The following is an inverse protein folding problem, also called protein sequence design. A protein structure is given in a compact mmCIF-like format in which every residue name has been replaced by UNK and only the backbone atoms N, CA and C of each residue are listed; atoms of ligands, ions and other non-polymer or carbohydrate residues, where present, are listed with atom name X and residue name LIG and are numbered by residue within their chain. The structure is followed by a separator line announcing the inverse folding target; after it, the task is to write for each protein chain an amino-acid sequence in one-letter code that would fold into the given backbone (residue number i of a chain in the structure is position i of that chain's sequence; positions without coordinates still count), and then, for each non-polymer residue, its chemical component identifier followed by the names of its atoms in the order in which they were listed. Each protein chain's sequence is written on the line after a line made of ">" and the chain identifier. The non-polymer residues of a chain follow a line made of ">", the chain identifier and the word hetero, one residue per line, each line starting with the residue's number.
data_IF_266965971809
#
_entry.id   IF_266965971809
#
_cell.length_a   1.000
_cell.length_b   1.000
_cell.length_c   1.000
_cell.angle_alpha   90.00
_cell.angle_beta   90.00
_cell.angle_gamma   90.00
#
_symmetry.space_group_name_H-M   'P 1'
#
loop_
_entity.id
_entity.type
_entity.pdbx_description
1 polymer ?
#
# COMPACT_ATOMS: atom_id res chain seq x y z
N UNK A 1 -13.74 -36.25 -9.11
CA UNK A 1 -14.05 -35.67 -10.31
C UNK A 1 -13.63 -34.75 -10.41
N UNK A 2 -12.50 -33.77 -11.29
CA UNK A 2 -11.69 -32.27 -11.15
C UNK A 2 -12.80 -31.57 -11.01
N UNK A 3 -13.11 -30.79 -10.31
CA UNK A 3 -14.39 -29.67 -10.53
C UNK A 3 -13.69 -28.99 -11.82
N UNK A 4 -14.70 -28.07 -12.42
CA UNK A 4 -14.56 -27.05 -13.57
C UNK A 4 -13.84 -25.98 -12.86
N UNK A 5 -13.35 -25.21 -13.56
CA UNK A 5 -12.41 -24.09 -12.81
C UNK A 5 -13.60 -23.10 -12.92
N UNK A 6 -13.93 -22.36 -12.37
CA UNK A 6 -14.60 -21.43 -12.03
C UNK A 6 -14.55 -19.82 -12.75
N UNK A 7 -15.72 -19.50 -13.31
CA UNK A 7 -15.46 -18.28 -14.05
C UNK A 7 -14.77 -16.80 -13.43
N UNK A 8 -15.12 -16.47 -12.12
CA UNK A 8 -14.13 -15.44 -11.28
C UNK A 8 -12.93 -16.08 -11.72
N UNK A 9 -12.38 -16.92 -11.72
CA UNK A 9 -11.10 -17.11 -12.00
C UNK A 9 -10.39 -16.64 -12.87
N UNK A 10 -11.52 -17.05 -14.16
CA UNK A 10 -11.20 -16.30 -15.68
C UNK A 10 -10.74 -15.08 -15.46
N UNK A 11 -12.06 -14.68 -15.20
CA UNK A 11 -11.90 -12.98 -14.76
C UNK A 11 -10.86 -12.62 -14.08
N UNK A 12 -10.48 -13.21 -13.18
CA UNK A 12 -9.08 -12.68 -12.46
C UNK A 12 -8.06 -12.56 -13.29
N UNK A 13 -7.76 -13.88 -14.13
CA UNK A 13 -6.60 -14.03 -14.82
C UNK A 13 -6.93 -12.77 -16.07
N UNK A 14 -7.66 -12.76 -16.76
CA UNK A 14 -7.86 -11.65 -17.85
C UNK A 14 -7.50 -10.65 -17.68
N UNK A 15 -8.37 -10.15 -16.78
CA UNK A 15 -8.33 -8.90 -15.90
C UNK A 15 -6.53 -8.45 -15.49
N UNK A 16 -6.20 -9.42 -14.63
CA UNK A 16 -4.63 -9.16 -14.80
C UNK A 16 -3.65 -8.98 -15.58
N UNK A 17 -3.84 -9.97 -17.02
CA UNK A 17 -3.32 -9.66 -17.94
C UNK A 17 -3.66 -8.32 -19.05
N UNK A 18 -4.97 -7.69 -18.88
CA UNK A 18 -5.11 -7.11 -19.39
C UNK A 18 -4.88 -5.82 -18.83
N UNK A 19 -4.64 -5.29 -17.29
CA UNK A 19 -3.91 -4.20 -16.67
C UNK A 19 -2.66 -4.47 -17.17
N UNK A 20 -2.04 -5.60 -17.02
CA UNK A 20 -0.42 -5.57 -17.25
C UNK A 20 -0.46 -4.73 -18.48
N UNK A 21 -0.59 -5.35 -19.41
CA UNK A 21 -0.70 -4.46 -20.93
C UNK A 21 -1.16 -3.00 -20.58
N UNK A 22 -2.10 -2.45 -20.35
CA UNK A 22 -2.63 -1.28 -20.03
C UNK A 22 -1.75 -0.47 -18.78
N UNK A 23 -1.30 -0.88 -18.23
CA UNK A 23 -0.09 -0.55 -17.51
C UNK A 23 1.05 -0.06 -18.11
N UNK A 24 1.68 -0.95 -19.22
CA UNK A 24 2.78 -0.34 -19.83
C UNK A 24 2.43 0.57 -20.90
N UNK A 25 1.04 0.32 -21.65
CA UNK A 25 0.62 1.57 -22.30
C UNK A 25 0.11 2.93 -21.61
N UNK A 26 0.17 2.83 -20.29
CA UNK A 26 -0.08 4.63 -19.79
C UNK A 26 -1.41 4.17 -20.13
N UNK A 27 -2.34 3.46 -19.89
CA UNK A 27 -4.08 3.43 -20.65
C UNK A 27 -5.05 3.49 -18.93
N UNK A 28 -5.33 4.60 -18.79
CA UNK A 28 -6.48 4.56 -17.69
C UNK A 28 -7.97 4.06 -17.74
N UNK A 29 -8.26 3.76 -17.05
CA UNK A 29 -7.93 3.91 -15.39
C UNK A 29 -6.76 2.87 -14.99
N UNK A 30 -6.39 2.25 -15.64
CA UNK A 30 -5.78 0.93 -15.18
C UNK A 30 -4.26 1.34 -14.76
N UNK A 31 -3.70 2.38 -15.35
CA UNK A 31 -2.25 2.86 -15.43
C UNK A 31 -2.40 3.77 -13.77
N UNK A 32 -3.12 4.64 -13.37
CA UNK A 32 -4.14 5.24 -12.09
C UNK A 32 -4.30 4.15 -10.75
N UNK A 33 -4.52 3.25 -11.59
CA UNK A 33 -5.39 2.30 -10.41
C UNK A 33 -4.74 0.58 -10.84
N UNK A 34 -3.52 0.24 -10.75
CA UNK A 34 -3.13 -0.88 -11.13
C UNK A 34 -3.10 -1.68 -10.28
N UNK A 35 -2.57 -1.23 -8.97
CA UNK A 35 -2.69 -1.76 -8.03
C UNK A 35 -4.08 -2.39 -7.39
N UNK A 36 -5.03 -1.72 -7.53
CA UNK A 36 -6.45 -2.34 -7.20
C UNK A 36 -7.05 -3.38 -8.33
N UNK A 37 -6.34 -3.62 -9.66
CA UNK A 37 -6.77 -4.16 -10.32
C UNK A 37 -5.93 -5.60 -9.96
N UNK A 38 -4.68 -5.50 -10.23
CA UNK A 38 -4.12 -6.58 -9.86
C UNK A 38 -4.04 -7.52 -8.72
N UNK A 39 -4.64 -7.10 -7.60
CA UNK A 39 -4.91 -7.38 -6.08
C UNK A 39 -6.06 -8.29 -6.34
N UNK A 40 -7.42 -7.32 -6.77
CA UNK A 40 -8.21 -7.78 -7.11
C UNK A 40 -8.65 -9.09 -8.07
N UNK A 41 -7.86 -8.84 -8.80
CA UNK A 41 -7.59 -10.60 -9.95
C UNK A 41 -6.94 -11.05 -9.61
N UNK A 42 -6.11 -11.24 -8.64
CA UNK A 42 -5.23 -12.16 -7.46
C UNK A 42 -5.93 -12.81 -6.97
N UNK A 43 -6.77 -12.33 -6.04
CA UNK A 43 -7.93 -12.33 -4.95
C UNK A 43 -9.04 -13.68 -5.28
N UNK A 44 -9.24 -13.17 -7.07
CA UNK A 44 -10.71 -13.68 -7.96
C UNK A 44 -10.25 -15.50 -8.14
N UNK A 45 -8.43 -15.01 -9.03
CA UNK A 45 -7.61 -16.27 -9.39
C UNK A 45 -7.44 -17.23 -8.33
N UNK A 46 -6.70 -16.56 -6.90
CA UNK A 46 -6.55 -17.61 -5.97
C UNK A 46 -8.08 -18.30 -5.44
N UNK A 47 -9.41 -17.45 -5.31
CA UNK A 47 -10.33 -18.51 -5.07
C UNK A 47 -10.99 -19.66 -5.69
N UNK A 48 -10.51 -19.50 -7.19
CA UNK A 48 -10.59 -20.09 -7.84
C UNK A 48 -10.35 -21.39 -8.23
N UNK A 49 -8.76 -21.38 -7.88
CA UNK A 49 -8.11 -22.15 -7.48
C UNK A 49 -8.15 -23.14 -6.40
N UNK A 50 -8.74 -22.24 -5.58
CA UNK A 50 -8.94 -23.09 -3.83
C UNK A 50 -10.20 -24.03 -4.23
N UNK A 51 -11.07 -23.58 -4.79
CA UNK A 51 -12.44 -24.17 -5.44
C UNK A 51 -12.06 -25.61 -5.90
N UNK A 52 -11.19 -25.20 -6.87
CA UNK A 52 -10.88 -26.50 -8.02
C UNK A 52 -10.16 -27.30 -7.46
N UNK A 53 -9.65 -26.84 -6.06
CA UNK A 53 -8.44 -28.21 -5.45
C UNK A 53 -9.48 -28.71 -4.64
N UNK A 54 -10.54 -28.16 -4.03
CA UNK A 54 -10.62 -28.50 -2.51
C UNK A 54 -12.40 -28.74 -2.22
N UNK A 55 -12.92 -27.62 -3.41
CA UNK A 55 -14.55 -27.77 -3.44
C UNK A 55 -14.90 -26.78 -2.54
N UNK A 56 -14.41 -25.73 -1.44
CA UNK A 56 -14.81 -24.82 -1.45
C UNK A 56 -13.88 -23.63 -1.15
N UNK A 57 -14.12 -22.35 -1.12
CA UNK A 57 -13.68 -21.56 -1.33
C UNK A 57 -14.73 -20.23 -0.88
N UNK A 58 -13.76 -19.05 -0.18
CA UNK A 58 -13.94 -17.80 0.33
C UNK A 58 -15.18 -16.87 -0.49
N UNK A 59 -15.35 -17.16 -1.43
CA UNK A 59 -16.38 -16.20 -2.59
C UNK A 59 -17.15 -17.25 -2.50
N UNK A 60 -17.06 -18.41 -3.53
CA UNK A 60 -18.05 -19.30 -4.24
C UNK A 60 -19.26 -20.01 -2.71
N UNK A 61 -18.41 -20.44 -1.74
CA UNK A 61 -19.40 -21.30 -0.95
C UNK A 61 -19.68 -20.28 1.05
N UNK A 62 -18.36 -19.15 0.78
CA UNK A 62 -18.62 -18.14 1.82
C UNK A 62 -18.23 -16.82 1.85
N UNK A 63 -19.59 -16.82 0.34
CA UNK A 63 -19.85 -15.27 0.20
C UNK A 63 -19.70 -14.31 1.05
N UNK A 64 -20.91 -14.85 2.06
CA UNK A 64 -20.98 -13.66 3.10
C UNK A 64 -19.82 -13.33 3.93
N UNK A 65 -19.25 -13.95 4.23
CA UNK A 65 -17.97 -13.99 5.13
C UNK A 65 -17.10 -13.01 4.31
N UNK A 66 -16.95 -13.38 3.45
CA UNK A 66 -16.06 -12.42 2.09
C UNK A 66 -16.25 -11.15 2.48
N UNK A 67 -17.52 -10.61 1.62
CA UNK A 67 -17.97 -9.03 1.62
C UNK A 67 -18.11 -8.73 2.78
N UNK A 68 -18.03 -9.62 4.14
CA UNK A 68 -18.02 -8.72 5.36
C UNK A 68 -16.49 -8.53 5.95
N UNK A 69 -15.34 -9.32 5.12
CA UNK A 69 -14.27 -9.19 5.51
C UNK A 69 -13.77 -8.21 4.98
N UNK A 70 -14.25 -6.93 4.01
CA UNK A 70 -13.68 -5.88 3.02
C UNK A 70 -13.50 -4.83 4.15
N UNK A 71 -14.70 -4.28 4.27
CA UNK A 71 -15.12 -3.37 5.36
C UNK A 71 -13.56 -3.47 6.48
N UNK A 72 -13.75 -5.16 7.08
CA UNK A 72 -12.96 -4.77 8.45
C UNK A 72 -11.63 -5.06 7.54
N UNK A 73 -11.20 -5.27 6.48
CA UNK A 73 -9.86 -5.41 5.62
C UNK A 73 -9.51 -3.75 6.01
N UNK A 74 -10.42 -3.38 5.16
CA UNK A 74 -10.11 -1.47 5.23
C UNK A 74 -10.16 -0.86 6.94
N UNK A 75 -10.59 -1.51 7.83
CA UNK A 75 -11.04 -0.59 9.31
C UNK A 75 -9.14 -1.15 10.22
N UNK A 76 -8.85 -2.64 9.56
CA UNK A 76 -7.90 -2.74 10.61
C UNK A 76 -6.53 -2.64 9.58
N UNK A 77 -6.39 -2.01 8.23
CA UNK A 77 -5.71 -1.12 6.93
C UNK A 77 -5.38 0.09 7.96
N UNK A 78 -6.63 0.79 8.37
CA UNK A 78 -6.39 2.25 8.79
C UNK A 78 -6.17 2.41 10.09
N UNK A 79 -5.64 1.11 10.93
CA UNK A 79 -5.51 1.57 12.08
C UNK A 79 -3.41 1.67 12.02
N UNK A 80 -3.08 0.69 10.92
CA UNK A 80 -1.76 0.95 10.44
C UNK A 80 -1.13 2.40 9.86
N UNK A 81 -2.26 2.81 9.01
CA UNK A 81 -2.44 3.99 8.12
C UNK A 81 -2.38 5.12 9.75
N UNK A 82 -2.97 5.22 10.77
CA UNK A 82 -3.29 5.90 12.01
C UNK A 82 -1.95 5.92 12.66
N UNK A 83 -1.12 4.60 12.91
CA UNK A 83 0.09 4.48 13.51
C UNK A 83 1.08 4.95 12.49
N UNK A 84 1.49 5.02 11.12
CA UNK A 84 2.00 5.89 9.92
C UNK A 84 2.09 7.52 10.19
N UNK A 85 1.06 7.87 11.13
CA UNK A 85 1.03 9.15 11.31
C UNK A 85 1.84 10.09 12.09
N UNK A 86 2.22 9.12 12.63
CA UNK A 86 3.31 9.23 14.05
C UNK A 86 4.61 8.46 13.57
N UNK A 87 4.72 7.40 12.70
CA UNK A 87 5.65 6.45 12.16
C UNK A 87 6.45 7.45 11.41
N UNK A 88 5.67 8.10 10.13
CA UNK A 88 6.31 8.17 9.08
C UNK A 88 6.82 7.38 8.62
N UNK A 89 6.89 5.75 8.22
CA UNK A 89 7.24 4.83 8.24
C UNK A 89 6.89 5.07 6.02
N UNK A 90 5.81 5.33 5.61
CA UNK A 90 5.45 5.10 4.40
C UNK A 90 4.61 6.75 4.06
N UNK A 91 4.78 6.99 2.32
CA UNK A 91 4.33 7.65 1.79
C UNK A 91 3.60 7.93 0.83
N UNK A 92 2.41 8.23 -0.01
CA UNK A 92 1.78 8.13 -1.32
C UNK A 92 2.28 9.37 -2.08
N UNK A 93 2.53 8.84 -3.54
CA UNK A 93 2.98 9.70 -4.48
C UNK A 93 1.70 9.38 -5.63
N UNK A 94 2.05 10.91 -6.24
CA UNK A 94 1.26 10.54 -7.75
C UNK A 94 -0.29 10.60 -7.42
N UNK A 95 -1.35 10.49 -6.39
CA UNK A 95 -2.34 9.96 -6.38
C UNK A 95 -3.71 11.16 -7.11
N UNK A 96 -4.33 10.67 -7.47
CA UNK A 96 -5.67 11.21 -7.72
C UNK A 96 -6.26 12.92 -7.84
N UNK A 97 -6.05 13.94 -8.16
CA UNK A 97 -6.62 14.95 -7.45
C UNK A 97 -7.75 15.22 -7.08
N UNK A 98 -8.83 14.12 -8.04
CA UNK A 98 -10.01 14.55 -6.97
C UNK A 98 -10.35 13.64 -6.09
N UNK A 99 -10.94 13.96 -4.51
CA UNK A 99 -11.03 13.63 -3.12
C UNK A 99 -11.98 12.55 -3.24
N UNK A 100 -12.69 12.20 -3.94
CA UNK A 100 -13.81 11.00 -3.46
C UNK A 100 -13.23 9.94 -4.88
N UNK A 101 -12.37 10.11 -5.52
CA UNK A 101 -11.27 9.32 -6.58
C UNK A 101 -10.74 8.89 -5.73
N UNK A 102 -9.84 8.99 -4.71
CA UNK A 102 -8.63 9.14 -3.88
C UNK A 102 -9.15 7.98 -2.82
N UNK A 103 -10.37 8.57 -1.99
CA UNK A 103 -10.91 7.88 -0.94
C UNK A 103 -11.85 6.68 -1.51
N UNK A 104 -12.60 6.50 -2.32
CA UNK A 104 -13.05 5.27 -3.10
C UNK A 104 -11.61 4.43 -3.74
N UNK A 105 -10.43 5.12 -4.71
CA UNK A 105 -9.17 3.87 -3.73
C UNK A 105 -8.58 3.58 -3.11
N UNK A 106 -8.45 4.50 -1.74
CA UNK A 106 -8.19 3.85 -0.46
C UNK A 106 -9.33 2.48 0.31
N UNK A 107 -10.30 2.60 0.05
CA UNK A 107 -11.54 1.86 0.26
C UNK A 107 -11.10 0.43 -0.15
N UNK A 108 -11.28 0.60 -2.20
CA UNK A 108 -10.90 -0.39 -2.81
C UNK A 108 -9.36 -1.09 -2.27
N UNK A 109 -8.43 -0.22 -2.10
CA UNK A 109 -7.38 -0.57 -2.15
C UNK A 109 -7.12 -1.81 -0.92
N UNK A 110 -7.34 -0.71 0.27
CA UNK A 110 -7.17 -1.54 1.52
C UNK A 110 -7.85 -2.71 1.81
N UNK A 111 -9.72 -2.96 1.23
CA UNK A 111 -9.91 -3.61 1.04
C UNK A 111 -9.66 -5.40 0.69
N UNK A 112 -8.66 -5.25 -0.08
CA UNK A 112 -7.47 -6.36 -0.47
C UNK A 112 -6.50 -7.10 0.13
N UNK A 113 -6.38 -6.57 1.36
CA UNK A 113 -5.49 -6.72 2.70
C UNK A 113 -5.62 -7.77 3.12
N UNK A 114 -6.98 -8.34 3.72
CA UNK A 114 -6.94 -9.42 4.62
C UNK A 114 -7.92 -10.30 3.17
N UNK A 115 -8.71 -10.37 2.79
CA UNK A 115 -8.72 -11.44 1.57
C UNK A 115 -7.46 -11.60 1.03
N UNK A 116 -7.10 -11.23 0.12
CA UNK A 116 -5.60 -11.65 -0.19
C UNK A 116 -4.81 -12.14 0.41
N UNK A 117 -4.62 -12.02 2.08
CA UNK A 117 -3.72 -12.32 3.21
C UNK A 117 -4.45 -13.90 3.50
N UNK A 118 -5.73 -13.91 3.36
CA UNK A 118 -6.38 -15.54 3.62
C UNK A 118 -6.51 -16.31 2.55
N UNK A 119 -7.10 -16.01 1.20
CA UNK A 119 -7.08 -16.10 0.00
C UNK A 119 -5.33 -17.52 0.09
N UNK A 120 -4.27 -16.44 0.18
CA UNK A 120 -2.94 -17.03 -0.08
C UNK A 120 -2.59 -18.24 1.12
N UNK A 121 -2.83 -17.68 2.35
CA UNK A 121 -3.32 -18.66 3.18
C UNK A 121 -3.71 -19.95 3.65
N UNK A 122 -5.14 -20.10 2.76
CA UNK A 122 -5.79 -21.05 2.31
C UNK A 122 -5.63 -22.23 1.35
N UNK A 123 -4.76 -21.15 0.26
CA UNK A 123 -4.06 -22.15 -0.61
C UNK A 123 -3.05 -22.90 -0.39
N UNK A 124 -2.13 -22.51 0.40
CA UNK A 124 -1.00 -23.29 1.34
C UNK A 124 -1.65 -24.35 2.11
N UNK A 125 -2.43 -24.10 2.78
CA UNK A 125 -3.30 -25.03 3.55
C UNK A 125 -3.51 -26.01 3.06
N UNK A 126 -4.61 -25.86 1.46
CA UNK A 126 -5.14 -26.81 0.61
C UNK A 126 -3.83 -27.54 -0.43
N UNK A 127 -2.97 -26.69 -0.29
CA UNK A 127 -1.92 -27.86 -1.13
C UNK A 127 -0.88 -28.98 -0.24
N UNK A 128 -1.40 -28.91 1.57
CA UNK A 128 -0.84 -29.50 2.46
C UNK A 128 0.19 -28.88 2.92
N UNK A 129 1.00 -28.14 2.61
CA UNK A 129 2.08 -27.08 3.44
C UNK A 129 2.00 -27.62 5.04
N UNK A 130 2.61 -28.18 5.21
CA UNK A 130 3.52 -28.21 7.20
C UNK A 130 1.99 -29.09 7.68
N UNK A 131 1.49 -29.87 7.00
CA UNK A 131 0.30 -30.78 7.28
C UNK A 131 0.54 -31.74 8.37
N UNK A 132 2.27 -32.22 8.68
CA UNK A 132 2.83 -33.03 9.71
C UNK A 132 3.92 -32.14 10.36
N UNK A 133 3.54 -30.77 10.64
CA UNK A 133 4.23 -29.76 11.56
C UNK A 133 4.26 -30.50 12.91
N UNK A 134 4.75 -30.53 14.02
CA UNK A 134 4.70 -30.56 15.33
C UNK A 134 5.77 -30.21 16.22
N UNK A 135 4.81 -29.26 17.29
CA UNK A 135 6.19 -29.23 18.30
C UNK A 135 5.57 -29.35 19.70
N UNK A 136 6.67 -29.18 20.33
CA UNK A 136 6.88 -29.39 22.10
C UNK A 136 5.33 -28.39 22.32
N UNK A 137 4.43 -29.74 23.12
CA UNK A 137 3.07 -28.84 23.50
C UNK A 137 3.34 -27.86 24.60
N UNK A 138 3.42 -26.42 24.71
CA UNK A 138 3.43 -25.28 25.52
C UNK A 138 2.31 -25.12 25.82
N UNK A 139 2.04 -24.91 27.07
CA UNK A 139 1.21 -24.38 28.09
C UNK A 139 1.35 -22.99 28.51
N UNK A 140 0.34 -22.18 28.55
CA UNK A 140 1.01 -20.73 28.95
C UNK A 140 0.00 -20.42 30.01
N UNK A 141 0.65 -20.19 31.00
CA UNK A 141 0.07 -19.97 32.40
C UNK A 141 -1.28 -18.44 32.33
N UNK A 142 -2.22 -18.68 33.28
CA UNK A 142 -2.85 -17.21 33.18
C UNK A 142 -1.88 -16.45 33.24
N UNK A 143 -0.83 -16.04 34.04
CA UNK A 143 0.01 -15.34 34.37
C UNK A 143 0.76 -14.65 32.96
N UNK A 144 1.01 -15.66 32.15
CA UNK A 144 1.91 -15.95 31.01
C UNK A 144 0.64 -15.17 29.78
N UNK A 145 -0.50 -15.20 29.71
CA UNK A 145 -1.56 -14.51 29.18
C UNK A 145 -1.56 -12.97 29.70
N UNK A 146 -1.63 -12.55 31.02
CA UNK A 146 -1.42 -11.13 31.23
C UNK A 146 0.24 -10.46 30.91
N UNK A 147 1.51 -11.31 31.14
CA UNK A 147 2.25 -10.85 30.18
C UNK A 147 2.24 -10.43 29.17
N UNK A 148 1.90 -11.47 28.12
CA UNK A 148 1.63 -11.12 26.35
C UNK A 148 0.80 -9.87 26.56
N UNK A 149 -0.31 -9.32 27.16
CA UNK A 149 -1.01 -8.26 27.17
C UNK A 149 -0.06 -7.33 27.28
N UNK A 150 0.44 -7.43 28.82
CA UNK A 150 1.30 -6.24 29.41
C UNK A 150 2.44 -5.62 28.00
N UNK A 151 3.26 -6.92 27.78
CA UNK A 151 4.16 -6.41 26.27
C UNK A 151 3.49 -6.15 24.97
N UNK A 152 2.42 -6.61 24.66
CA UNK A 152 1.28 -6.16 23.24
C UNK A 152 1.58 -4.22 23.38
N UNK A 153 0.75 -3.94 25.17
CA UNK A 153 0.76 -2.60 24.88
C UNK A 153 2.22 -2.11 24.96
N UNK A 154 2.82 -2.58 25.61
CA UNK A 154 4.23 -2.31 25.23
C UNK A 154 4.73 -2.01 24.13
N UNK A 155 4.72 -2.58 23.18
CA UNK A 155 4.82 -2.32 21.87
C UNK A 155 4.20 -1.75 20.75
N UNK A 156 2.95 -1.75 21.34
CA UNK A 156 2.42 -0.21 20.77
C UNK A 156 2.15 0.95 21.22
N UNK A 157 2.38 1.03 22.69
CA UNK A 157 2.79 2.39 23.11
C UNK A 157 4.53 2.95 22.72
N UNK A 158 5.63 2.06 22.54
CA UNK A 158 6.35 2.79 22.67
C UNK A 158 6.67 2.58 21.31
N UNK A 159 6.24 1.86 19.92
CA UNK A 159 5.96 2.87 18.84
C UNK A 159 5.94 4.06 18.72
N UNK A 160 4.62 4.32 19.23
CA UNK A 160 3.86 5.45 19.24
C UNK A 160 4.99 6.73 19.57
N UNK A 161 5.53 6.46 20.90
CA UNK A 161 6.59 7.35 21.53
C UNK A 161 7.72 8.02 20.94
N UNK A 162 8.18 6.62 20.71
CA UNK A 162 9.62 6.70 20.44
C UNK A 162 9.62 5.72 19.13
N UNK A 163 9.39 6.19 17.53
CA UNK A 163 8.74 6.04 16.36
C UNK A 163 10.38 5.33 15.57
N UNK A 164 11.51 6.39 15.85
CA UNK A 164 12.26 6.09 14.88
C UNK A 164 13.38 4.79 15.47
N UNK A 165 13.25 4.31 17.04
CA UNK A 165 13.94 2.84 16.95
C UNK A 165 12.77 2.06 17.46
N UNK A 166 11.31 2.37 17.55
CA UNK A 166 10.74 1.13 18.17
C UNK A 166 9.58 1.22 16.89
N UNK A 167 9.49 1.71 16.00
CA UNK A 167 8.95 1.51 14.83
C UNK A 167 7.97 -0.23 14.39
N UNK A 168 8.92 -1.27 14.62
CA UNK A 168 9.36 -3.11 14.41
C UNK A 168 7.72 -3.46 14.88
N UNK A 169 7.49 -2.72 16.01
CA UNK A 169 6.69 -2.99 17.34
C UNK A 169 5.01 -3.13 16.66
N UNK A 170 5.40 -2.09 15.98
CA UNK A 170 3.87 -2.19 15.72
C UNK A 170 3.09 -3.52 15.20
N UNK A 171 4.22 -4.05 13.99
CA UNK A 171 3.90 -5.39 13.74
C UNK A 171 3.66 -6.37 14.41
N UNK A 172 3.75 -6.63 15.40
CA UNK A 172 4.22 -7.81 16.51
C UNK A 172 2.82 -7.26 17.64
N UNK A 173 2.77 -6.07 18.41
CA UNK A 173 1.43 -5.45 18.90
C UNK A 173 0.68 -6.29 19.50
N UNK A 174 -0.74 -6.16 18.90
CA UNK A 174 -2.09 -6.42 18.32
C UNK A 174 -1.79 -8.05 18.49
N UNK A 175 -0.80 -9.49 17.73
CA UNK A 175 -0.42 -10.44 18.28
C UNK A 175 -0.10 -10.37 19.67
N UNK A 176 0.14 -10.60 20.54
CA UNK A 176 0.84 -9.85 22.17
C UNK A 176 -0.79 -9.61 23.05
N UNK A 177 -1.12 -8.76 22.49
CA UNK A 177 -2.45 -7.53 23.09
C UNK A 177 -3.71 -8.68 22.41
N UNK A 178 -3.64 -9.26 21.84
CA UNK A 178 -5.17 -10.35 20.95
C UNK A 178 -5.43 -11.42 21.41
N UNK A 179 -4.50 -11.86 21.18
CA UNK A 179 -4.50 -13.32 21.21
C UNK A 179 -4.98 -13.89 22.68
N UNK A 180 -4.47 -13.62 23.78
CA UNK A 180 -5.22 -14.10 24.88
C UNK A 180 -6.66 -13.86 24.95
N UNK A 181 -7.14 -12.98 24.60
CA UNK A 181 -8.35 -13.09 24.22
C UNK A 181 -8.96 -13.71 23.59
N UNK A 182 -8.31 -13.92 22.50
CA UNK A 182 -9.20 -15.35 21.05
C UNK A 182 -9.01 -16.32 22.40
N UNK A 183 -7.52 -17.03 22.87
CA UNK A 183 -8.03 -18.00 23.64
C UNK A 183 -8.93 -17.97 24.60
N UNK A 184 -9.03 -16.83 25.92
CA UNK A 184 -9.44 -17.17 26.63
C UNK A 184 -11.44 -16.96 26.20
N UNK A 185 -11.57 -16.24 25.41
CA UNK A 185 -12.72 -16.70 25.06
C UNK A 185 -13.57 -17.86 23.96
N UNK A 186 -12.60 -18.63 23.72
CA UNK A 186 -13.07 -19.88 22.89
C UNK A 186 -13.15 -19.19 21.97
N UNK A 187 -12.39 -18.66 20.61
CA UNK A 187 -12.46 -18.49 19.74
C UNK A 187 -11.12 -19.09 18.87
N UNK A 188 -11.03 -19.13 17.65
CA UNK A 188 -9.50 -19.31 16.68
C UNK A 188 -8.33 -18.50 17.49
N UNK A 189 -7.65 -19.60 18.08
CA UNK A 189 -6.12 -19.28 18.93
C UNK A 189 -5.17 -19.95 18.45
N UNK A 190 -4.64 -18.96 18.29
CA UNK A 190 -2.52 -19.71 17.70
C UNK A 190 -2.13 -20.06 19.04
N UNK A 191 -2.35 -19.40 20.43
CA UNK A 191 -1.80 -20.35 21.68
C UNK A 191 -2.36 -21.65 21.83
N UNK A 192 -3.83 -21.60 21.24
CA UNK A 192 -4.28 -22.71 21.87
C UNK A 192 -3.88 -23.89 20.48
N UNK A 193 -3.45 -23.52 19.45
CA UNK A 193 -2.78 -24.43 18.57
C UNK A 193 -1.32 -24.96 18.52
N UNK A 194 -0.49 -24.05 19.79
CA UNK A 194 0.61 -24.35 20.57
C UNK A 194 0.68 -25.20 21.33
N UNK A 195 -0.29 -24.98 22.13
CA UNK A 195 -1.10 -26.11 23.11
C UNK A 195 -1.22 -27.53 23.14
N UNK A 196 -1.90 -27.79 21.77
CA UNK A 196 -1.79 -28.65 21.17
C UNK A 196 -0.86 -29.47 19.95
N UNK A 197 0.35 -28.20 20.14
CA UNK A 197 1.12 -29.21 19.31
C UNK A 197 1.08 -28.88 17.80
N UNK A 198 0.31 -28.19 17.55
CA UNK A 198 0.40 -28.47 16.16
C UNK A 198 0.37 -26.60 15.31
N UNK A 199 1.54 -26.14 15.01
CA UNK A 199 1.90 -24.93 14.67
C UNK A 199 1.68 -24.49 13.02
N UNK A 200 0.95 -25.60 12.68
CA UNK A 200 0.29 -25.28 11.08
C UNK A 200 0.64 -23.60 10.74
N UNK A 201 -0.60 -23.40 11.42
CA UNK A 201 -1.62 -22.31 11.28
C UNK A 201 -0.56 -20.93 11.36
N UNK A 202 0.07 -20.99 12.08
CA UNK A 202 1.28 -19.85 12.34
C UNK A 202 2.11 -20.25 10.73
N UNK A 203 2.83 -21.16 10.80
CA UNK A 203 3.72 -21.12 9.51
C UNK A 203 3.57 -21.21 8.26
N UNK A 204 1.80 -21.26 7.50
CA UNK A 204 1.00 -20.89 6.69
C UNK A 204 0.75 -19.43 6.75
N UNK A 205 0.36 -18.88 8.12
CA UNK A 205 0.66 -17.36 8.05
C UNK A 205 1.68 -16.28 7.30
N UNK A 206 2.85 -17.20 8.25
CA UNK A 206 4.47 -16.14 7.81
C UNK A 206 4.05 -16.37 6.41
N UNK A 207 4.45 -17.58 5.92
CA UNK A 207 4.80 -17.56 4.31
C UNK A 207 3.53 -17.09 3.72
N UNK A 208 2.25 -17.14 3.36
CA UNK A 208 1.21 -16.25 3.17
C UNK A 208 1.75 -14.98 3.18
N UNK A 209 2.06 -14.17 4.35
CA UNK A 209 2.90 -12.69 4.95
C UNK A 209 3.88 -12.23 3.62
N UNK A 210 4.78 -13.44 3.54
CA UNK A 210 5.93 -13.16 2.60
C UNK A 210 5.27 -13.34 1.02
N UNK A 211 4.87 -14.07 0.58
CA UNK A 211 3.84 -14.05 -0.75
C UNK A 211 3.24 -12.61 -0.43
N UNK A 212 2.09 -12.53 0.03
CA UNK A 212 1.84 -11.11 -0.45
C UNK A 212 2.60 -10.03 0.38
N UNK A 213 3.49 -9.72 0.46
CA UNK A 213 4.55 -8.89 0.97
C UNK A 213 5.40 -8.56 -0.53
N UNK A 214 5.86 -9.70 -1.01
CA UNK A 214 6.56 -10.01 -2.24
C UNK A 214 6.07 -9.10 -3.07
N UNK A 215 4.59 -9.83 -3.52
CA UNK A 215 3.07 -9.43 -4.23
C UNK A 215 3.16 -7.54 -4.70
N UNK A 216 2.63 -7.68 -3.07
CA UNK A 216 2.47 -5.95 -2.74
C UNK A 216 3.49 -4.90 -3.28
N UNK A 217 5.32 -5.32 -3.20
CA UNK A 217 5.85 -4.66 -3.45
C UNK A 217 6.13 -4.68 -5.16
N UNK A 218 6.22 -5.85 -5.56
CA UNK A 218 6.14 -6.33 -7.29
C UNK A 218 5.10 -5.31 -7.54
N UNK A 219 3.89 -4.82 -7.68
CA UNK A 219 2.66 -4.36 -8.05
C UNK A 219 2.92 -2.97 -7.57
N UNK A 220 3.39 -2.53 -6.69
CA UNK A 220 3.31 -1.42 -6.22
C UNK A 220 4.58 -0.51 -6.92
N UNK A 221 5.55 -1.55 -7.10
CA UNK A 221 6.49 -0.77 -7.92
C UNK A 221 6.40 -0.42 -9.19
N UNK A 222 5.19 -1.20 -9.75
CA UNK A 222 4.97 -0.52 -11.36
C UNK A 222 3.80 0.41 -11.64
N UNK A 223 3.27 0.55 -10.22
CA UNK A 223 1.73 1.44 -10.02
C UNK A 223 1.84 3.00 -10.05
N UNK A 224 1.31 3.82 -10.66
CA UNK A 224 1.41 5.09 -11.28
C UNK A 224 1.40 5.79 -9.77
N UNK A 225 0.19 5.64 -9.17
CA UNK A 225 0.02 5.98 -7.74
C UNK A 225 0.63 4.79 -6.80
N UNK A 226 1.63 5.07 -5.95
CA UNK A 226 2.58 4.12 -5.26
C UNK A 226 2.49 4.36 -3.88
N UNK A 227 3.12 4.28 -3.04
CA UNK A 227 3.39 4.31 -1.46
C UNK A 227 5.37 4.11 -1.88
N UNK A 228 5.99 4.83 -0.95
CA UNK A 228 7.32 4.77 -0.87
C UNK A 228 8.18 5.28 0.60
N UNK A 229 8.46 4.18 0.89
CA UNK A 229 9.28 3.74 2.45
C UNK A 229 10.14 4.44 2.70
N UNK A 230 10.10 5.47 3.60
CA UNK A 230 11.03 5.67 4.33
C UNK A 230 11.31 5.41 5.69
N UNK A 231 11.54 4.21 6.26
CA UNK A 231 11.80 3.08 7.20
C UNK A 231 13.47 4.08 7.46
N UNK A 232 13.51 4.41 8.86
CA UNK A 232 14.50 4.87 8.96
C UNK A 232 15.85 3.74 8.90
N UNK A 233 17.12 4.33 9.16
CA UNK A 233 18.28 3.75 8.86
C UNK A 233 18.68 2.36 7.49
N UNK A 234 17.73 2.12 6.82
CA UNK A 234 17.43 1.35 5.56
C UNK A 234 17.36 1.74 4.29
N UNK A 235 17.31 3.55 4.31
CA UNK A 235 17.25 3.92 3.00
C UNK A 235 18.23 3.77 1.38
N UNK A 236 19.16 2.77 1.93
CA UNK A 236 19.91 2.90 0.44
C UNK A 236 20.09 0.89 -0.11
N UNK A 237 19.97 0.59 0.60
CA UNK A 237 19.55 -0.59 -0.21
C UNK A 237 17.86 -1.73 0.10
N UNK A 238 17.50 -1.18 -1.24
CA UNK A 238 16.21 -1.32 -1.47
C UNK A 238 15.89 -2.68 -2.76
N UNK A 239 15.11 -3.57 -2.71
CA UNK A 239 15.18 -4.68 -3.78
C UNK A 239 13.95 -4.26 -4.90
N UNK A 240 13.17 -3.43 -4.13
CA UNK A 240 11.78 -2.53 -4.53
C UNK A 240 11.79 -1.05 -3.89
N UNK A 241 10.44 -0.61 -3.38
CA UNK A 241 10.73 0.54 -2.73
C UNK A 241 11.17 0.01 -1.26
N UNK A 242 11.00 -1.20 -1.03
CA UNK A 242 11.05 -1.74 0.17
C UNK A 242 12.57 -1.92 0.42
N UNK A 243 12.87 -1.59 1.64
CA UNK A 243 14.18 -2.37 2.01
C UNK A 243 14.32 -3.67 1.85
N UNK A 244 15.04 -4.88 1.99
CA UNK A 244 15.01 -5.64 2.12
C UNK A 244 14.86 -6.87 3.75
N UNK A 245 15.38 -6.31 4.91
CA UNK A 245 14.78 -6.14 6.18
C UNK A 245 13.37 -5.77 6.57
N UNK A 246 12.87 -4.97 5.81
CA UNK A 246 11.56 -4.46 5.74
C UNK A 246 10.35 -5.69 5.01
N UNK A 247 11.17 -6.65 4.71
CA UNK A 247 10.16 -7.93 3.76
C UNK A 247 9.60 -8.45 5.50
N UNK A 248 10.96 -8.59 6.37
CA UNK A 248 10.37 -8.82 7.57
C UNK A 248 9.57 -8.73 8.61
N UNK A 249 8.84 -7.86 7.65
CA UNK A 249 7.34 -7.28 8.83
C UNK A 249 6.39 -7.92 8.06
N UNK A 250 6.57 -8.42 6.97
CA UNK A 250 4.97 -8.69 6.64
C UNK A 250 4.56 -9.55 6.88
N UNK A 251 5.28 -11.12 7.16
CA UNK A 251 5.10 -12.28 7.83
C UNK A 251 4.39 -12.00 8.99
N UNK A 252 5.50 -11.56 10.17
CA UNK A 252 4.07 -11.45 11.32
C UNK A 252 3.12 -10.12 11.32
N UNK A 253 3.38 -9.48 10.27
CA UNK A 253 1.99 -8.47 9.69
C UNK A 253 0.59 -9.12 9.32
N UNK A 254 0.89 -10.49 8.68
CA UNK A 254 -0.44 -11.49 8.34
C UNK A 254 -0.72 -12.13 9.91
N UNK A 255 0.12 -12.90 10.31
CA UNK A 255 -0.23 -13.30 11.86
C UNK A 255 -1.40 -12.25 12.33
N UNK A 256 -0.72 -10.80 12.85
CA UNK A 256 -1.45 -9.93 13.66
C UNK A 256 -2.54 -9.46 12.97
N UNK A 257 -2.93 -9.09 11.48
CA UNK A 257 -4.04 -9.46 11.03
C UNK A 257 -5.22 -10.58 10.82
N UNK A 258 -4.56 -11.93 11.21
CA UNK A 258 -5.12 -13.08 11.34
C UNK A 258 -5.87 -12.91 12.90
N UNK A 259 -5.10 -12.46 13.74
CA UNK A 259 -5.21 -12.60 15.28
C UNK A 259 -6.53 -11.48 15.24
N UNK A 260 -6.23 -10.18 14.31
CA UNK A 260 -7.32 -8.61 15.00
C UNK A 260 -8.45 -9.57 14.10
N UNK A 261 -8.72 -10.45 13.02
CA UNK A 261 -9.89 -10.58 12.61
C UNK A 261 -10.23 -11.51 13.54
N UNK A 262 -9.88 -12.36 14.24
CA UNK A 262 -10.70 -13.52 15.04
C UNK A 262 -11.01 -12.90 16.23
N UNK A 263 -10.44 -11.96 16.48
CA UNK A 263 -10.82 -11.20 17.83
C UNK A 263 -12.40 -10.48 17.43
N UNK A 264 -12.17 -9.84 16.30
CA UNK A 264 -13.62 -9.16 16.40
C UNK A 264 -14.64 -10.10 15.68
N UNK A 265 -14.53 -11.75 15.12
CA UNK A 265 -14.88 -12.82 15.29
C UNK A 265 -15.96 -12.95 16.46
N UNK A 266 -15.23 -13.17 17.55
CA UNK A 266 -15.55 -13.39 18.74
C UNK A 266 -17.22 -12.37 19.19
N UNK A 267 -17.28 -11.07 18.48
CA UNK A 267 -18.59 -10.66 18.82
C UNK A 267 -19.52 -10.72 17.65
N UNK A 268 -19.14 -11.64 16.68
CA UNK A 268 -19.93 -12.30 15.96
C UNK A 268 -20.20 -14.06 16.35
N UNK A 269 -20.14 -14.12 17.43
CA UNK A 269 -20.47 -15.75 18.01
C UNK A 269 -19.43 -16.63 17.13
N UNK A 270 -18.27 -16.11 17.14
CA UNK A 270 -17.27 -16.91 16.46
C UNK A 270 -17.26 -17.50 15.43
N UNK A 271 -18.15 -16.96 14.47
CA UNK A 271 -18.44 -16.87 13.70
C UNK A 271 -17.18 -15.97 12.33
N UNK A 272 -16.04 -16.91 11.76
CA UNK A 272 -14.82 -16.92 11.33
C UNK A 272 -14.51 -17.03 9.85
N UNK A 273 -13.76 -16.54 8.98
CA UNK A 273 -13.49 -16.84 7.36
C UNK A 273 -13.59 -18.25 7.16
N UNK A 274 -12.98 -19.27 7.89
CA UNK A 274 -12.46 -20.30 7.56
C UNK A 274 -13.80 -21.31 7.59
N UNK A 275 -13.43 -21.97 7.05
CA UNK A 275 -13.84 -23.55 6.47
C UNK A 275 -14.91 -23.85 7.57
N UNK A 276 -13.69 -24.13 8.83
CA UNK A 276 -14.20 -24.82 10.01
C UNK A 276 -15.46 -24.02 10.68
N UNK A 277 -15.35 -22.83 10.56
CA UNK A 277 -15.75 -21.81 11.70
C UNK A 277 -16.80 -20.77 10.78
N UNK A 278 -17.42 -20.44 9.75
CA UNK A 278 -18.00 -19.96 8.97
C UNK A 278 -19.53 -20.06 9.35
N UNK A 279 -19.95 -21.81 9.27
CA UNK A 279 -21.53 -22.26 10.16
C UNK A 279 -21.20 -21.86 11.41
N UNK A 280 -20.38 -21.58 12.44
CA UNK A 280 -20.64 -21.61 13.54
C UNK A 280 -21.59 -21.23 14.12
N UNK A 281 -22.85 -20.94 15.32
CA UNK A 281 -23.70 -20.57 15.81
C UNK A 281 -24.65 -19.89 14.84
N UNK A 282 -25.24 -20.58 13.54
CA UNK A 282 -26.31 -20.01 12.78
C UNK A 282 -27.35 -19.56 13.42
N UNK A 283 -27.87 -20.43 14.67
CA UNK A 283 -28.80 -19.75 15.35
C UNK A 283 -28.89 -18.16 16.39
N UNK A 284 -27.60 -18.00 16.47
CA UNK A 284 -27.31 -16.77 17.14
C UNK A 284 -27.17 -15.34 15.96
N UNK A 285 -28.32 -14.32 15.88
CA UNK A 285 -27.84 -13.67 15.29
C UNK A 285 -27.43 -12.20 16.27
N UNK A 286 -26.63 -11.32 15.53
CA UNK A 286 -25.80 -10.42 15.86
C UNK A 286 -26.35 -9.32 16.06
N UNK A 287 -26.92 -8.55 17.12
CA UNK A 287 -28.40 -7.65 17.59
C UNK A 287 -27.82 -6.53 16.65
N UNK A 288 -28.70 -6.36 16.14
CA UNK A 288 -28.87 -4.95 14.90
C UNK A 288 -28.39 -3.94 15.28
N UNK A 289 -28.96 -3.06 16.66
CA UNK A 289 -27.67 -2.18 17.10
C UNK A 289 -26.21 -2.07 17.17
N UNK A 290 -25.75 -3.26 17.42
CA UNK A 290 -24.41 -3.46 17.44
C UNK A 290 -23.70 -3.44 15.94
N UNK A 291 -24.67 -4.07 14.78
CA UNK A 291 -24.15 -3.96 13.44
C UNK A 291 -24.37 -2.75 12.95
N UNK A 292 -25.54 -1.30 13.60
CA UNK A 292 -25.56 -0.21 13.48
C UNK A 292 -23.89 0.56 13.89
N UNK A 293 -23.72 0.46 15.25
CA UNK A 293 -23.15 0.96 16.06
C UNK A 293 -21.71 0.60 15.18
N UNK A 294 -21.23 -0.48 15.42
CA UNK A 294 -19.97 -1.32 14.24
C UNK A 294 -19.99 -0.72 12.48
N UNK A 295 -20.74 -0.25 11.77
CA UNK A 295 -20.84 0.22 10.89
C UNK A 295 -20.75 2.00 11.09
N UNK A 296 -21.30 2.48 11.54
CA UNK A 296 -20.33 3.92 12.38
C UNK A 296 -19.50 4.32 12.85
N UNK A 297 -19.14 2.95 13.25
CA UNK A 297 -17.72 3.11 13.74
C UNK A 297 -16.76 3.18 12.52
N UNK A 298 -16.78 1.98 11.70
CA UNK A 298 -16.01 1.97 10.65
C UNK A 298 -15.92 2.97 9.55
N UNK A 299 -17.22 3.32 9.35
CA UNK A 299 -17.21 4.65 8.50
C UNK A 299 -16.93 5.85 9.08
N UNK A 300 -16.75 6.39 10.23
CA UNK A 300 -16.44 7.38 10.92
C UNK A 300 -14.92 7.56 11.09
N UNK A 301 -14.67 6.28 11.47
CA UNK A 301 -13.16 6.00 11.65
C UNK A 301 -12.51 6.67 10.66
N UNK A 302 -12.95 5.85 9.38
CA UNK A 302 -12.38 5.37 8.22
C UNK A 302 -12.38 7.04 7.00
N UNK A 303 -13.64 8.29 7.44
CA UNK A 303 -13.34 9.57 7.30
C UNK A 303 -12.41 9.92 7.98
N UNK A 304 -12.22 9.89 8.98
CA UNK A 304 -11.12 10.34 10.36
C UNK A 304 -9.72 10.26 9.32
N UNK A 305 -9.23 9.07 9.03
CA UNK A 305 -8.10 8.55 8.70
C UNK A 305 -7.82 8.68 7.08
N UNK A 306 -8.78 8.73 6.25
CA UNK A 306 -8.67 9.24 4.86
C UNK A 306 -8.66 10.36 5.12
N UNK A 307 -8.98 11.51 5.62
CA UNK A 307 -8.52 12.61 5.82
C UNK A 307 -7.11 13.25 6.29
N UNK A 308 -6.78 12.52 7.43
CA UNK A 308 -5.62 12.67 8.07
C UNK A 308 -4.12 11.78 6.74
N UNK A 309 -4.33 11.04 5.95
CA UNK A 309 -3.65 10.62 5.11
C UNK A 309 -3.72 11.60 4.08
N UNK A 310 -4.66 12.24 3.42
CA UNK A 310 -5.12 13.26 2.45
C UNK A 310 -3.75 14.63 3.15
N UNK A 311 -3.85 14.70 4.49
CA UNK A 311 -3.32 15.90 5.00
C UNK A 311 -1.68 15.93 5.31
N UNK A 312 -1.34 14.46 5.48
CA UNK A 312 -0.10 13.95 6.38
C UNK A 312 1.12 12.72 5.70
N UNK A 313 0.33 12.20 4.74
CA UNK A 313 0.79 11.13 4.34
C UNK A 313 0.91 11.03 2.51
N UNK A 314 -0.48 11.60 1.97
CA UNK A 314 0.19 11.70 0.49
C UNK A 314 1.16 13.52 0.10
N UNK A 315 1.85 12.67 -0.28
CA UNK A 315 2.94 13.76 -1.13
C UNK A 315 2.30 14.61 -1.94
N UNK A 316 2.49 13.81 -2.81
CA UNK A 316 2.58 14.65 -4.64
C UNK A 316 1.22 13.77 -5.20
N UNK A 317 0.28 14.67 -6.13
CA UNK A 317 -0.52 14.05 -6.72
C UNK A 317 0.30 14.11 -8.43
N UNK A 318 -0.61 13.27 -9.17
CA UNK A 318 -0.19 13.15 -10.77
C UNK A 318 -0.04 14.21 -11.14
N UNK A 319 0.44 14.93 -11.86
CA UNK A 319 1.21 16.36 -12.50
C UNK A 319 0.32 16.48 -13.79
N UNK A 320 -0.41 17.93 -13.96
CA UNK A 320 -1.09 17.75 -14.85
C UNK A 320 -0.84 19.02 -15.50
N UNK A 321 -0.91 18.77 -17.09
CA UNK A 321 -0.35 19.90 -18.29
C UNK A 321 -1.54 21.00 -17.54
N UNK A 322 -2.49 21.51 -17.32
CA UNK A 322 -3.13 22.80 -16.57
C UNK A 322 -2.40 23.11 -15.78
N UNK A 323 -1.83 22.28 -14.37
CA UNK A 323 -1.42 22.83 -13.28
C UNK A 323 0.49 23.11 -13.40
N UNK A 324 0.61 22.75 -14.56
CA UNK A 324 2.08 23.47 -15.19
C UNK A 324 2.56 25.19 -14.97
N UNK A 325 2.60 25.51 -14.14
CA UNK A 325 2.68 26.91 -13.84
C UNK A 325 3.55 27.58 -14.25
N UNK A 326 4.54 26.83 -14.79
CA UNK A 326 5.86 27.52 -15.97
C UNK A 326 5.45 27.27 -16.99
N UNK A 327 4.27 27.16 -17.98
CA UNK A 327 3.84 26.88 -18.98
C UNK A 327 2.96 27.91 -18.96
N UNK A 328 3.13 29.19 -19.76
CA UNK A 328 2.10 30.49 -19.68
C UNK A 328 0.55 30.01 -20.29
N UNK A 329 -0.04 30.30 -19.33
CA UNK A 329 -1.95 29.84 -19.54
C UNK A 329 -2.37 29.63 -21.07
N UNK A 330 -1.98 30.55 -22.08
CA UNK A 330 -1.94 30.25 -23.38
C UNK A 330 -1.79 28.87 -24.00
N UNK A 331 -0.28 29.00 -23.68
CA UNK A 331 0.19 27.24 -24.10
C UNK A 331 -0.86 25.88 -23.43
N UNK A 332 -0.76 26.56 -22.23
CA UNK A 332 -1.53 24.83 -21.85
C UNK A 332 -2.78 24.47 -22.40
N UNK A 333 -3.57 25.50 -23.38
CA UNK A 333 -4.70 25.83 -23.98
C UNK A 333 -4.37 25.06 -25.73
N UNK A 334 -3.04 25.21 -25.66
CA UNK A 334 -2.57 25.14 -27.61
C UNK A 334 -1.79 23.48 -27.87
N UNK A 335 -1.16 23.35 -26.42
CA UNK A 335 -0.13 22.28 -26.15
C UNK A 335 -1.33 21.06 -26.90
N UNK A 336 -2.45 20.77 -26.34
CA UNK A 336 -4.10 19.30 -26.57
C UNK A 336 -3.58 19.34 -28.35
N UNK A 337 -3.68 20.84 -28.56
CA UNK A 337 -4.15 20.98 -29.98
C UNK A 337 -2.84 20.52 -31.08
N UNK A 338 -1.74 20.52 -30.86
CA UNK A 338 -0.60 19.80 -31.18
C UNK A 338 -0.32 18.31 -31.17
N UNK A 339 -1.10 17.96 -29.80
CA UNK A 339 -1.22 16.71 -30.11
C UNK A 339 -0.21 15.99 -28.62
N UNK A 340 -0.10 17.51 -27.74
CA UNK A 340 0.72 17.17 -26.49
C UNK A 340 -0.45 17.63 -25.16
N UNK A 341 -1.33 16.19 -24.77
CA UNK A 341 -2.12 15.83 -24.12
C UNK A 341 -1.84 15.99 -22.52
N UNK A 342 -1.02 15.80 -22.41
CA UNK A 342 -0.05 15.88 -21.03
C UNK A 342 1.62 16.24 -20.79
N UNK A 343 2.39 15.79 -19.76
CA UNK A 343 3.37 15.68 -19.58
C UNK A 343 4.42 14.91 -19.64
N UNK A 344 3.70 13.56 -19.70
CA UNK A 344 4.23 12.91 -20.80
C UNK A 344 4.31 13.04 -22.02
N UNK A 345 3.73 13.23 -22.78
CA UNK A 345 3.60 13.71 -24.52
C UNK A 345 4.45 14.88 -24.30
N UNK A 346 4.58 15.48 -23.35
CA UNK A 346 5.82 16.68 -23.49
C UNK A 346 7.23 16.25 -23.63
N UNK A 347 7.68 15.61 -22.47
CA UNK A 347 9.03 14.93 -22.48
C UNK A 347 8.99 13.83 -24.02
N UNK A 348 8.07 13.24 -23.99
CA UNK A 348 8.42 11.87 -25.53
C UNK A 348 8.03 12.42 -26.46
N UNK A 349 7.89 13.63 -26.96
CA UNK A 349 7.56 14.01 -28.14
C UNK A 349 8.84 15.04 -28.39
N UNK A 350 9.55 15.72 -27.36
CA UNK A 350 10.93 16.93 -27.35
C UNK A 350 12.23 15.90 -26.74
N UNK A 351 12.20 14.71 -27.26
CA UNK A 351 13.33 13.59 -26.74
C UNK A 351 14.41 13.86 -28.44
N UNK A 352 14.17 13.76 -29.54
CA UNK A 352 15.16 14.00 -30.49
C UNK A 352 14.48 15.76 -30.89
N UNK A 353 16.10 16.14 -31.53
CA UNK A 353 16.60 17.31 -31.52
C UNK A 353 15.23 17.96 -32.53
N UNK A 354 15.08 17.13 -33.71
CA UNK A 354 14.30 17.57 -34.87
C UNK A 354 12.72 17.95 -34.26
N UNK A 355 12.03 16.78 -33.64
CA UNK A 355 10.63 16.99 -32.84
C UNK A 355 10.73 18.12 -32.04
N UNK A 356 12.07 18.63 -31.05
CA UNK A 356 12.11 19.63 -30.18
C UNK A 356 11.89 21.17 -31.06
N UNK A 357 12.45 20.91 -32.31
CA UNK A 357 12.56 22.34 -33.19
C UNK A 357 11.55 22.08 -34.32
N UNK A 358 10.75 21.18 -34.25
CA UNK A 358 9.28 21.14 -35.10
C UNK A 358 8.27 21.57 -33.88
N UNK A 359 8.08 21.44 -32.87
CA UNK A 359 7.54 21.66 -31.93
C UNK A 359 7.37 23.17 -31.95
N UNK A 360 8.57 23.64 -31.75
CA UNK A 360 8.82 25.25 -31.38
C UNK A 360 8.32 25.77 -32.43
N UNK A 361 8.65 25.55 -33.22
CA UNK A 361 8.43 26.11 -34.63
C UNK A 361 6.32 26.57 -34.49
N UNK A 362 5.80 25.08 -34.57
CA UNK A 362 4.75 25.16 -34.58
C UNK A 362 3.78 25.44 -33.48
N UNK A 363 4.58 26.17 -32.04
CA UNK A 363 4.01 26.91 -31.04
C UNK A 363 4.70 28.18 -31.22
N UNK A 364 5.22 28.73 -32.62
CA UNK A 364 5.47 29.96 -32.22
C UNK A 364 6.62 30.43 -31.18
N UNK A 365 7.80 29.76 -30.35
CA UNK A 365 8.22 30.14 -29.23
C UNK A 365 9.51 29.96 -29.48
N UNK A 366 10.63 30.33 -28.50
CA UNK A 366 11.83 30.42 -28.65
C UNK A 366 12.33 28.75 -28.21
N UNK A 367 13.01 28.06 -28.76
CA UNK A 367 13.47 26.83 -28.51
C UNK A 367 13.73 27.32 -26.96
N UNK A 368 14.76 27.94 -26.15
CA UNK A 368 14.97 27.83 -25.00
C UNK A 368 13.73 27.92 -24.06
N UNK A 369 12.97 28.64 -24.30
CA UNK A 369 11.99 28.47 -23.58
C UNK A 369 11.12 26.88 -23.62
N UNK A 370 11.32 26.24 -24.84
CA UNK A 370 10.75 25.33 -24.55
C UNK A 370 11.61 24.18 -23.83
N UNK A 371 12.87 24.45 -24.16
CA UNK A 371 13.96 23.80 -22.97
C UNK A 371 13.46 23.94 -21.83
N UNK A 372 13.09 25.10 -21.17
CA UNK A 372 12.88 25.17 -19.74
C UNK A 372 11.44 24.62 -19.39
N UNK A 373 10.76 24.64 -20.36
CA UNK A 373 9.45 23.72 -19.58
C UNK A 373 10.18 22.27 -19.95
N UNK A 374 10.80 21.85 -20.98
CA UNK A 374 11.21 20.20 -20.57
C UNK A 374 11.95 19.76 -19.13
N UNK A 375 12.31 20.85 -18.70
CA UNK A 375 13.69 20.45 -18.00
C UNK A 375 12.87 20.73 -16.54
N UNK A 376 11.61 21.27 -16.40
CA UNK A 376 10.68 21.60 -15.20
C UNK A 376 9.77 21.01 -15.34
N UNK A 377 9.47 19.79 -16.60
CA UNK A 377 8.63 18.72 -16.42
C UNK A 377 9.37 17.68 -15.97
N UNK A 378 10.97 17.32 -16.86
CA UNK A 378 11.14 16.38 -16.15
C UNK A 378 12.12 16.67 -14.46
N UNK A 379 11.65 17.52 -13.77
CA UNK A 379 12.05 17.97 -12.25
C UNK A 379 10.42 17.41 -12.27
N UNK A 380 9.69 17.62 -11.90
CA UNK A 380 8.40 17.55 -11.39
C UNK A 380 7.79 15.77 -11.62
N UNK A 381 8.22 15.20 -12.93
CA UNK A 381 8.15 13.65 -12.72
C UNK A 381 9.04 13.21 -12.38
N UNK A 382 10.04 13.52 -11.70
CA UNK A 382 11.32 12.75 -10.35
C UNK A 382 10.23 11.90 -9.35
N UNK A 383 10.16 11.29 -8.91
CA UNK A 383 9.39 10.12 -7.92
C UNK A 383 9.42 10.84 -6.63
N UNK A 384 8.21 11.19 -6.36
CA UNK A 384 7.89 12.05 -5.15
C UNK A 384 7.91 13.74 -5.02
N UNK A 385 8.41 14.02 -6.49
CA UNK A 385 8.85 15.41 -6.67
C UNK A 385 7.60 16.08 -6.73
N UNK A 386 7.03 16.10 -7.82
CA UNK A 386 5.65 16.32 -7.94
C UNK A 386 5.27 18.55 -8.17
N UNK A 387 4.48 18.88 -8.38
CA UNK A 387 4.31 20.23 -8.93
C UNK A 387 5.08 21.31 -7.72
N UNK A 388 4.18 21.08 -6.66
CA UNK A 388 4.36 21.66 -5.19
C UNK A 388 5.68 22.09 -4.95
N UNK A 389 6.85 20.94 -4.72
CA UNK A 389 7.93 20.53 -4.35
C UNK A 389 9.26 21.29 -5.35
N UNK A 390 8.30 21.22 -6.84
CA UNK A 390 9.44 22.37 -7.82
C UNK A 390 9.09 23.65 -7.05
N UNK A 391 8.06 24.28 -6.48
CA UNK A 391 8.36 25.68 -6.41
C UNK A 391 9.68 25.89 -5.41
N UNK A 392 9.36 25.05 -4.50
CA UNK A 392 10.45 25.14 -3.61
C UNK A 392 11.86 24.77 -3.60
N UNK A 393 12.16 23.92 -4.99
CA UNK A 393 13.32 23.32 -5.46
C UNK A 393 13.81 24.86 -6.20
N UNK A 394 13.28 25.41 -6.72
CA UNK A 394 13.18 26.75 -7.35
C UNK A 394 13.65 27.93 -6.49
N UNK A 395 12.87 28.06 -5.35
CA UNK A 395 12.92 29.11 -4.61
C UNK A 395 15.05 28.31 -3.29
N UNK A 396 15.26 27.39 -4.16
CA UNK A 396 16.99 27.47 -3.14
C UNK A 396 17.61 27.23 -4.68
N UNK A 397 17.42 28.00 -5.89
CA UNK A 397 18.34 27.87 -7.36
C UNK A 397 18.22 26.72 -7.86
N UNK A 398 17.49 25.55 -7.72
CA UNK A 398 17.27 24.21 -8.51
C UNK A 398 16.75 24.27 -9.64
N UNK A 399 16.75 24.39 -10.30
CA UNK A 399 16.23 24.69 -11.91
C UNK A 399 16.01 23.47 -12.72
N UNK A 400 17.53 22.47 -13.01
CA UNK A 400 17.60 21.34 -13.34
C UNK A 400 17.84 19.77 -12.93
N UNK A 401 17.39 18.95 -13.46
CA UNK A 401 17.94 17.13 -12.89
C UNK A 401 19.54 17.28 -12.60
N UNK A 402 20.17 18.14 -13.58
CA UNK A 402 21.63 18.42 -13.52
C UNK A 402 22.05 18.75 -12.33
N UNK A 403 21.56 19.52 -11.78
CA UNK A 403 22.18 20.73 -10.73
C UNK A 403 21.14 19.93 -9.41
N UNK A 404 20.43 19.58 -9.19
CA UNK A 404 19.79 18.27 -8.31
C UNK A 404 20.75 17.49 -8.03
N UNK A 405 21.06 16.36 -9.03
CA UNK A 405 22.07 15.40 -8.75
C UNK A 405 23.34 15.60 -8.20
N UNK A 406 23.97 16.92 -8.72
CA UNK A 406 25.54 17.61 -7.75
C UNK A 406 25.07 17.77 -6.37
N UNK A 407 23.59 17.93 -5.46
CA UNK A 407 23.43 18.51 -4.59
C UNK A 407 23.81 17.59 -3.35
N UNK A 408 24.34 18.24 -2.20
CA UNK A 408 24.34 17.48 -1.17
C UNK A 408 22.93 17.23 -0.14
N UNK A 409 22.50 16.00 0.14
CA UNK A 409 20.94 15.84 0.68
C UNK A 409 20.76 17.04 2.19
N UNK A 410 22.14 16.63 2.50
CA UNK A 410 21.71 17.58 3.84
C UNK A 410 22.08 18.56 3.73
N UNK A 411 22.68 19.29 3.04
CA UNK A 411 22.70 20.86 2.33
C UNK A 411 21.66 21.58 1.91
N UNK A 412 21.52 20.46 0.90
CA UNK A 412 19.82 21.16 0.34
C UNK A 412 18.59 20.67 1.66
N UNK A 413 18.77 20.00 2.78
CA UNK A 413 17.83 20.22 3.42
C UNK A 413 17.91 21.37 4.11
N UNK A 414 18.80 21.83 5.02
CA UNK A 414 19.06 23.23 5.06
C UNK A 414 18.68 24.39 4.64
N UNK A 415 19.22 24.46 3.09
CA UNK A 415 18.78 25.28 2.21
C UNK A 415 17.31 25.49 2.32
N UNK A 416 16.31 24.45 1.87
CA UNK A 416 15.11 24.54 2.18
C UNK A 416 14.51 24.65 2.90
N UNK A 417 15.03 24.24 4.76
CA UNK A 417 14.24 24.92 5.69
C UNK A 417 14.07 26.52 5.92
N UNK A 418 15.58 27.07 5.30
CA UNK A 418 15.40 28.47 5.06
C UNK A 418 14.79 29.49 4.70
N UNK A 419 13.75 28.77 3.51
CA UNK A 419 13.08 29.31 2.62
C UNK A 419 11.66 28.93 2.56
N UNK A 420 11.50 27.68 3.93
CA UNK A 420 9.98 27.65 4.13
C UNK A 420 9.25 28.16 5.36
N UNK A 421 9.15 29.70 4.94
CA UNK A 421 8.90 30.47 6.11
C UNK A 421 6.92 29.93 6.68
N UNK A 422 6.75 29.21 7.32
CA UNK A 422 6.00 28.97 8.12
C UNK A 422 5.21 27.44 7.62
N UNK A 423 5.71 26.99 6.60
CA UNK A 423 5.43 25.49 6.30
C UNK A 423 6.00 24.24 6.89
N UNK A 424 5.44 23.38 7.28
CA UNK A 424 6.44 22.04 8.20
C UNK A 424 7.51 21.54 7.17
N UNK A 425 8.53 21.13 7.86
CA UNK A 425 9.58 21.16 7.14
C UNK A 425 9.34 19.58 5.82
N UNK A 426 10.05 19.42 5.35
CA UNK A 426 10.02 18.19 4.35
C UNK A 426 10.84 17.24 5.36
N UNK A 427 10.13 15.66 4.89
CA UNK A 427 10.82 14.59 5.57
C UNK A 427 12.79 14.94 4.68
N UNK A 428 13.24 14.86 5.54
CA UNK A 428 14.76 14.46 5.10
C UNK A 428 14.82 13.24 4.60
N UNK A 429 14.36 11.71 4.18
CA UNK A 429 14.50 11.23 3.62
C UNK A 429 13.67 11.20 1.95
N UNK A 430 13.09 12.40 1.74
CA UNK A 430 12.37 12.79 0.93
C UNK A 430 13.42 13.30 -0.22
N UNK A 431 14.12 14.34 0.51
CA UNK A 431 15.44 15.06 -0.67
C UNK A 431 16.25 14.04 -0.94
N UNK A 432 17.07 12.75 -0.43
CA UNK A 432 17.80 12.42 -0.28
C UNK A 432 17.09 11.06 -2.01
N UNK A 433 16.06 10.93 -1.70
CA UNK A 433 15.26 10.45 -2.95
C UNK A 433 15.06 11.07 -4.09
N UNK A 434 14.98 12.70 -3.92
CA UNK A 434 15.23 13.04 -5.08
C UNK A 434 16.33 13.38 -5.80
N UNK A 435 17.37 13.38 -4.88
CA UNK A 435 18.75 13.81 -5.43
C UNK A 435 19.34 12.18 -6.18
N UNK A 436 18.72 10.87 -5.37
CA UNK A 436 19.05 10.09 -6.05
C UNK A 436 18.72 9.64 -7.36
N UNK A 437 17.47 9.71 -7.35
CA UNK A 437 16.36 9.90 -8.43
C UNK A 437 17.27 10.56 -9.97
N UNK A 438 17.51 11.64 -9.30
CA UNK A 438 18.11 12.70 -10.68
C UNK A 438 19.75 12.24 -10.43
N UNK A 439 20.72 11.67 -9.46
CA UNK A 439 21.62 11.12 -10.45
C UNK A 439 22.06 9.89 -10.87
N UNK A 440 20.52 9.15 -10.91
CA UNK A 440 20.09 7.71 -11.85
C UNK A 440 20.20 8.64 -13.25
N UNK A 441 19.11 9.60 -13.31
CA UNK A 441 18.53 10.05 -14.73
C UNK A 441 19.84 10.35 -15.06
N UNK A 442 20.79 11.39 -14.56
CA UNK A 442 21.83 11.48 -15.28
C UNK A 442 23.06 10.73 -15.92
N UNK A 443 23.36 9.78 -15.16
CA UNK A 443 24.03 8.48 -14.94
C UNK A 443 23.45 7.48 -16.57
N UNK A 444 22.18 8.10 -16.86
CA UNK A 444 21.49 7.05 -18.17
C UNK A 444 21.89 7.76 -19.56
N UNK A 445 22.35 8.85 -19.12
CA UNK A 445 22.48 9.88 -20.34
C UNK A 445 23.87 9.81 -20.50
N UNK A 446 24.58 9.61 -19.87
CA UNK A 446 26.25 9.30 -19.89
C UNK A 446 26.37 7.60 -20.52
#
# INVERSE_FOLDING_TARGET
>A
MKKTFPIQGIIGIALLLLSEIFLFKKVEPFYSWFYCFAWWSYILTIDAVIYRLKGNSLILNRTKEFFLMIPWSLFIWLIFEAANLFLENWYYTYLPHFKMERWLGYAIAYGTVLPGMFETTELLETLGLFKNASVKKTIISSEGHSMLMLLGTLCLVSSALIPEYCFPLVWVGFILLLEPFNYRFRGESLLKDLEEGKPKKIYLLLIAGLICGFLWEFWNFWAQSKWVYTVPFFEERKGFEMPFLGFLGFPPFTVQAYVMYNFISLFRSGRGWEESTYRLNLARRTRPLTMILTAILIGSFSILIFRAIDLKTVDSYYPRLKDAYWIESQYRIELPKVGIANLDDLLSKTREKNEMDELALRLLIPKELLIQWVEKTQLVQLKGLGIENLRILEGVGIHSISTLATEDPRKLYKKIGQVLHGRPPLRKAKIRIWVREAKKIVRSYE
#
